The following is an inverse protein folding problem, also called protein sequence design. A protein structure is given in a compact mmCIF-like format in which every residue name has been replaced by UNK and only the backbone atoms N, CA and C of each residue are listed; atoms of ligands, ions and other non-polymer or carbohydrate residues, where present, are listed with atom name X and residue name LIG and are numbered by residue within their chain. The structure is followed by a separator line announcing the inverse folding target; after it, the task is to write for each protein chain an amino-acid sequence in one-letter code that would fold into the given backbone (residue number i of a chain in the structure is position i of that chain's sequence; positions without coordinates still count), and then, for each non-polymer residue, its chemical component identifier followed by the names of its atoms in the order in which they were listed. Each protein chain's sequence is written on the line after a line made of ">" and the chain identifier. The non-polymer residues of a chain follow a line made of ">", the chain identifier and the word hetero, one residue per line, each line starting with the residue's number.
data_IF_697638649609
#
_entry.id   IF_697638649609
#
_cell.length_a   1.000
_cell.length_b   1.000
_cell.length_c   1.000
_cell.angle_alpha   90.00
_cell.angle_beta   90.00
_cell.angle_gamma   90.00
#
_symmetry.space_group_name_H-M   'P 1'
#
loop_
_entity.id
_entity.type
_entity.pdbx_description
1 polymer ?
#
# COMPACT_ATOMS: atom_id res chain seq x y z
N UNK A 1 2.70 15.86 -9.05
CA UNK A 1 3.20 14.76 -9.31
C UNK A 1 2.18 13.65 -9.46
N UNK A 2 2.35 12.45 -10.83
CA UNK A 2 0.90 11.80 -10.73
C UNK A 2 0.94 10.65 -9.76
N UNK A 3 1.23 10.67 -8.89
CA UNK A 3 1.28 9.76 -7.03
C UNK A 3 0.47 10.15 -6.31
N UNK A 4 0.25 12.03 -6.76
CA UNK A 4 -0.30 12.44 -5.42
C UNK A 4 -1.65 12.14 -4.47
N UNK A 5 -2.68 11.54 -5.40
CA UNK A 5 -4.14 11.44 -4.95
C UNK A 5 -4.07 10.24 -4.29
N UNK A 6 -2.98 9.45 -5.18
CA UNK A 6 -2.82 7.90 -4.44
C UNK A 6 -1.64 8.17 -2.82
N UNK A 7 -1.16 8.60 -2.82
CA UNK A 7 0.04 9.24 -1.55
C UNK A 7 -1.12 10.17 -0.60
N UNK A 8 -1.83 10.77 -0.90
CA UNK A 8 -3.06 12.02 -0.27
C UNK A 8 -3.73 10.57 0.70
N UNK A 9 -4.36 9.72 -0.67
CA UNK A 9 -5.75 8.64 -0.04
C UNK A 9 -5.09 7.62 1.40
N UNK A 10 -3.64 7.65 1.28
CA UNK A 10 -2.84 7.17 2.39
C UNK A 10 -2.74 8.15 3.57
N UNK A 11 -2.30 9.47 3.57
CA UNK A 11 -2.20 10.26 4.55
C UNK A 11 -3.62 10.51 5.13
N UNK A 12 -4.65 10.20 4.79
CA UNK A 12 -6.17 10.40 5.23
C UNK A 12 -6.17 9.49 6.19
N UNK A 13 -5.03 8.53 6.45
CA UNK A 13 -5.46 7.14 7.62
C UNK A 13 -6.10 6.36 6.85
N UNK A 14 -6.06 5.88 5.25
CA UNK A 14 -7.09 4.82 5.35
C UNK A 14 -5.51 3.60 4.74
N UNK A 15 -5.75 2.74 4.74
CA UNK A 15 -4.71 1.61 4.61
C UNK A 15 -5.14 0.78 3.32
N UNK A 16 -4.48 -0.55 3.10
CA UNK A 16 -5.05 -1.24 2.18
C UNK A 16 -3.99 -2.92 2.57
N UNK A 17 -4.90 -3.90 2.57
CA UNK A 17 -4.56 -4.74 2.98
C UNK A 17 -4.67 -5.90 1.65
N UNK A 18 -3.63 -6.50 1.33
CA UNK A 18 -3.90 -7.63 -0.10
C UNK A 18 -3.38 -8.56 0.61
N UNK A 19 -4.25 -9.89 0.88
CA UNK A 19 -3.98 -10.86 1.65
C UNK A 19 -4.26 -11.87 0.02
N UNK A 20 -3.38 -13.16 -0.06
CA UNK A 20 -3.51 -14.09 -0.94
C UNK A 20 -4.48 -14.82 -1.10
N UNK A 21 -5.34 -15.33 0.25
CA UNK A 21 -6.71 -15.33 0.40
C UNK A 21 -7.47 -14.70 -0.27
N UNK A 22 -7.49 -14.00 -0.37
CA UNK A 22 -8.76 -12.68 -1.45
C UNK A 22 -9.03 -13.46 -2.67
N UNK A 23 -10.20 -13.63 -2.81
CA UNK A 23 -10.89 -14.10 -4.16
C UNK A 23 -10.49 -12.74 -5.39
N UNK A 24 -10.76 -13.21 -6.42
CA UNK A 24 -10.06 -12.31 -7.78
C UNK A 24 -11.23 -10.68 -7.44
N UNK A 25 -12.54 -10.66 -7.01
CA UNK A 25 -13.14 -9.61 -7.01
C UNK A 25 -13.60 -9.14 -5.37
N UNK A 26 -12.69 -9.64 -4.48
CA UNK A 26 -12.02 -8.62 -3.52
C UNK A 26 -10.90 -8.17 -3.33
N UNK A 27 -10.01 -8.73 -4.14
CA UNK A 27 -8.40 -8.32 -4.91
C UNK A 27 -8.88 -6.90 -5.28
N UNK A 28 -10.10 -7.18 -6.50
CA UNK A 28 -10.22 -5.95 -7.48
C UNK A 28 -11.12 -4.64 -6.65
N UNK A 29 -11.77 -5.22 -5.83
CA UNK A 29 -12.42 -4.17 -4.82
C UNK A 29 -11.49 -3.43 -3.80
N UNK A 30 -10.34 -4.27 -3.07
CA UNK A 30 -9.64 -3.31 -2.61
C UNK A 30 -8.52 -2.73 -3.29
N UNK A 31 -7.94 -3.04 -4.04
CA UNK A 31 -7.51 -2.06 -5.14
C UNK A 31 -8.28 -0.82 -5.74
N UNK A 32 -9.15 -0.89 -6.05
CA UNK A 32 -10.38 -0.20 -6.40
C UNK A 32 -11.05 1.39 -5.83
N UNK A 33 -10.77 0.81 -4.19
CA UNK A 33 -10.61 1.86 -3.29
C UNK A 33 -9.89 2.85 -2.94
N UNK A 34 -8.53 2.69 -3.87
CA UNK A 34 -7.40 3.52 -3.46
C UNK A 34 -7.47 4.86 -4.91
N UNK A 35 -7.80 5.91 -4.30
CA UNK A 35 -8.06 7.27 -5.24
C UNK A 35 -7.07 6.94 -6.01
N UNK A 36 -7.22 7.20 -7.07
CA UNK A 36 -6.74 8.28 -8.40
C UNK A 36 -5.28 6.65 -8.98
N UNK A 37 -5.34 5.30 -8.03
CA UNK A 37 -4.98 4.22 -8.81
C UNK A 37 -5.02 3.64 -9.76
N UNK A 38 -6.27 3.53 -10.25
CA UNK A 38 -7.24 3.31 -11.40
C UNK A 38 -6.64 4.27 -12.41
N UNK A 39 -6.84 5.15 -12.48
CA UNK A 39 -6.85 6.42 -13.41
C UNK A 39 -5.22 6.75 -13.83
N UNK A 40 -4.40 6.30 -13.10
CA UNK A 40 -2.90 6.65 -13.33
C UNK A 40 -2.60 5.19 -14.18
N UNK A 41 -3.30 4.29 -13.81
CA UNK A 41 -2.68 3.19 -14.92
C UNK A 41 -3.46 2.73 -15.82
N UNK A 42 -4.90 3.49 -15.98
CA UNK A 42 -5.29 3.81 -17.24
C UNK A 42 -4.74 4.67 -18.03
N UNK A 43 -4.30 6.20 -17.46
CA UNK A 43 -3.62 6.91 -18.05
C UNK A 43 -2.47 6.83 -19.41
N UNK A 44 -1.47 5.63 -18.22
CA UNK A 44 -0.31 5.20 -19.15
C UNK A 44 -0.35 4.07 -19.76
N UNK A 45 -1.68 3.34 -19.45
CA UNK A 45 -1.74 1.99 -20.08
C UNK A 45 -2.78 1.98 -20.38
N UNK A 46 -3.94 2.47 -21.67
CA UNK A 46 -4.93 2.73 -21.70
C UNK A 46 -5.51 1.25 -21.97
N UNK A 47 -4.54 0.35 -22.82
CA UNK A 47 -5.19 -0.88 -23.49
C UNK A 47 -4.96 -1.82 -22.95
N UNK A 48 -4.41 -1.90 -21.77
CA UNK A 48 -4.74 -3.04 -20.60
C UNK A 48 -5.51 -3.98 -20.89
N UNK A 49 -5.65 -5.29 -20.50
CA UNK A 49 -6.83 -6.14 -20.34
C UNK A 49 -6.92 -5.99 -18.86
N UNK A 50 -8.48 -5.89 -17.86
CA UNK A 50 -8.61 -6.01 -16.51
C UNK A 50 -7.68 -6.44 -15.46
N UNK A 51 -7.07 -7.66 -15.82
CA UNK A 51 -6.66 -8.19 -14.90
C UNK A 51 -4.86 -7.45 -15.07
N UNK A 52 -4.26 -6.93 -16.17
CA UNK A 52 -3.19 -6.81 -16.25
C UNK A 52 -3.34 -4.96 -15.77
N UNK A 53 -4.51 -4.63 -15.49
CA UNK A 53 -4.53 -2.77 -15.35
C UNK A 53 -4.67 -3.29 -13.74
N UNK A 54 -5.18 -4.66 -12.69
CA UNK A 54 -5.37 -5.11 -11.83
C UNK A 54 -3.64 -4.95 -11.06
N UNK A 55 -2.79 -5.74 -11.96
CA UNK A 55 -1.82 -6.24 -11.73
C UNK A 55 -0.87 -5.16 -11.50
N UNK A 56 -1.31 -4.01 -12.51
CA UNK A 56 -0.22 -2.70 -12.69
C UNK A 56 -0.61 -1.75 -11.31
N UNK A 57 -1.97 -2.16 -11.11
CA UNK A 57 -2.40 -1.75 -9.70
C UNK A 57 -1.43 -1.88 -8.70
N UNK A 58 -1.51 -2.96 -8.32
CA UNK A 58 -0.62 -3.49 -6.97
C UNK A 58 0.92 -2.89 -7.54
N UNK A 59 1.71 -3.27 -8.64
CA UNK A 59 2.83 -2.84 -8.87
C UNK A 59 3.25 -1.10 -8.61
N UNK A 60 1.86 -0.46 -8.94
CA UNK A 60 2.53 0.99 -8.24
C UNK A 60 2.60 1.38 -6.66
N UNK A 61 1.62 0.38 -6.05
CA UNK A 61 1.67 0.52 -4.59
C UNK A 61 3.19 0.23 -3.86
N UNK A 62 3.52 -1.23 -4.71
CA UNK A 62 4.77 -1.77 -4.15
C UNK A 62 5.77 -0.65 -4.46
N UNK A 63 6.16 0.16 -6.10
CA UNK A 63 7.01 0.36 -6.27
C UNK A 63 7.26 2.35 -5.15
N UNK A 64 5.77 2.85 -4.85
CA UNK A 64 5.77 3.97 -4.09
C UNK A 64 6.03 3.44 -2.33
N UNK A 65 5.76 2.53 -2.45
CA UNK A 65 6.50 1.43 -1.58
C UNK A 65 8.47 1.70 -1.38
N UNK A 66 8.69 1.30 -2.09
CA UNK A 66 9.92 0.72 -2.35
C UNK A 66 10.95 2.56 -2.78
N UNK A 67 10.10 3.53 -3.04
CA UNK A 67 10.81 4.97 -2.79
C UNK A 67 10.29 5.80 -1.27
N UNK A 68 10.16 4.84 -0.26
CA UNK A 68 9.63 5.68 0.86
C UNK A 68 8.29 6.44 0.63
N UNK A 69 7.43 6.40 -0.40
CA UNK A 69 6.23 6.88 -0.58
C UNK A 69 5.09 6.43 -0.09
N UNK A 70 5.20 5.26 0.64
CA UNK A 70 4.33 4.49 1.67
C UNK A 70 4.82 3.45 2.16
N UNK A 71 4.46 3.12 3.45
CA UNK A 71 5.00 2.01 3.93
C UNK A 71 4.39 0.31 3.61
N UNK A 72 5.14 -0.45 3.53
CA UNK A 72 4.79 -1.34 3.25
C UNK A 72 4.90 -2.26 4.50
N UNK A 73 3.81 -3.61 4.96
CA UNK A 73 3.93 -3.99 5.74
C UNK A 73 3.90 -5.92 5.33
N UNK A 74 4.52 -6.70 5.97
CA UNK A 74 4.40 -8.32 5.51
C UNK A 74 3.49 -8.99 6.32
N UNK A 75 2.03 -9.26 5.65
CA UNK A 75 1.22 -9.81 6.78
C UNK A 75 1.31 -11.83 6.75
N UNK A 76 0.28 -12.06 7.41
CA UNK A 76 0.90 -13.57 6.86
C UNK A 76 0.19 -14.09 5.99
N UNK A 77 0.71 -14.01 5.12
CA UNK A 77 0.20 -14.09 3.16
C UNK A 77 -0.23 -13.47 2.69
N UNK A 78 0.29 -12.32 2.82
CA UNK A 78 0.38 -11.29 1.56
C UNK A 78 0.81 -9.52 2.33
N UNK A 79 0.98 -8.51 1.20
CA UNK A 79 0.75 -7.03 1.99
C UNK A 79 0.24 -6.30 2.54
N UNK A 80 0.20 -4.95 3.01
CA UNK A 80 0.30 -3.78 3.10
C UNK A 80 0.42 -3.08 3.01
N UNK A 81 -0.49 -2.00 2.85
CA UNK A 81 0.31 -0.53 2.50
C UNK A 81 -0.84 0.26 3.66
N UNK A 82 -0.08 1.35 4.26
CA UNK A 82 -0.16 2.42 5.08
C UNK A 82 1.01 3.70 4.64
N UNK A 83 0.03 4.69 5.05
CA UNK A 83 0.92 5.97 5.44
C UNK A 83 2.40 5.80 5.96
N UNK A 84 2.95 6.09 5.00
CA UNK A 84 4.71 6.19 5.56
C UNK A 84 4.71 6.85 7.05
N UNK A 85 4.40 8.34 7.50
CA UNK A 85 4.27 8.63 8.39
C UNK A 85 3.91 8.58 9.90
N UNK A 86 2.26 7.88 9.42
CA UNK A 86 1.62 6.98 10.55
C UNK A 86 3.08 5.74 11.60
N UNK A 87 3.28 4.94 10.00
CA UNK A 87 3.80 3.70 9.98
C UNK A 87 5.12 4.22 11.19
N UNK A 88 6.35 5.59 10.91
CA UNK A 88 7.41 5.52 11.72
C UNK A 88 6.87 6.27 13.18
N UNK A 89 5.72 7.04 13.23
CA UNK A 89 5.33 7.28 14.91
C UNK A 89 5.31 5.87 15.55
N UNK A 90 4.38 5.01 15.00
CA UNK A 90 4.18 3.85 15.54
C UNK A 90 5.40 2.46 15.49
N UNK A 91 6.34 2.53 14.88
CA UNK A 91 7.77 2.15 15.33
C UNK A 91 8.22 2.20 16.66
N UNK A 92 8.05 3.58 17.00
CA UNK A 92 8.50 4.33 18.36
C UNK A 92 8.03 3.70 19.67
N UNK A 93 6.92 2.83 19.80
CA UNK A 93 6.29 2.08 20.61
C UNK A 93 6.56 0.84 21.03
N UNK A 94 6.83 0.20 20.23
CA UNK A 94 7.11 -1.40 20.09
C UNK A 94 8.53 -1.73 20.32
N UNK A 95 9.46 -1.41 20.31
CA UNK A 95 11.12 -1.51 20.14
C UNK A 95 11.71 -1.01 21.80
N UNK A 96 10.56 -1.02 22.55
CA UNK A 96 11.40 -0.09 24.39
C UNK A 96 10.67 -0.86 25.31
N UNK A 97 10.31 -2.30 24.80
CA UNK A 97 10.66 -3.14 26.06
C UNK A 97 11.88 -4.44 26.25
N UNK A 98 12.59 -4.86 25.51
CA UNK A 98 13.57 -5.48 25.06
C UNK A 98 15.21 -4.94 25.17
N UNK A 99 15.45 -4.31 25.61
CA UNK A 99 17.18 -4.13 26.96
C UNK A 99 17.21 -2.66 27.89
N UNK A 100 16.79 -3.03 28.84
CA UNK A 100 17.23 -2.04 30.21
C UNK A 100 17.72 -3.00 31.22
N UNK A 101 18.85 -4.05 30.92
CA UNK A 101 19.73 -4.71 32.10
C UNK A 101 20.49 -3.20 32.48
N UNK A 102 19.90 -2.52 33.70
CA UNK A 102 21.11 -1.69 34.37
C UNK A 102 21.69 -2.16 35.29
N UNK A 103 23.62 -3.36 35.01
CA UNK A 103 24.30 -3.54 36.17
C UNK A 103 24.31 -2.17 36.99
#
# INVERSE_FOLDING_TARGET
>A
NPYNSITEWFTEGNTLDLSDALTGSKYKKELMRVTGLYDLVKKFHPKLSENQTLLLMEFVLHGLAEHSQLSKKYLDGGFGFSDMFESLFNTGVEDDEDDIDFR
#
